data_IF_225243968582
#
_entry.id   IF_225243968582
#
_cell.length_a   1.000
_cell.length_b   1.000
_cell.length_c   1.000
_cell.angle_alpha   90.00
_cell.angle_beta   90.00
_cell.angle_gamma   90.00
#
_symmetry.space_group_name_H-M   'P 1'
#
loop_
_entity.id
_entity.type
_entity.pdbx_description
1 polymer ?
#
# COMPACT_ATOMS: atom_id res chain seq x y z
N UNK A 1 -28.00 -8.21 -32.22
CA UNK A 1 -26.43 -7.68 -31.83
C UNK A 1 -26.23 -5.89 -31.68
N UNK A 2 -25.45 -5.90 -30.77
CA UNK A 2 -25.05 -4.72 -30.97
C UNK A 2 -23.71 -4.45 -32.22
N UNK A 3 -23.47 -3.58 -32.58
CA UNK A 3 -22.43 -3.47 -33.53
C UNK A 3 -21.28 -2.42 -32.23
N UNK A 4 -20.10 -2.77 -32.37
CA UNK A 4 -19.10 -3.00 -30.99
C UNK A 4 -17.99 -1.67 -31.80
N UNK A 5 -18.16 -0.32 -31.94
CA UNK A 5 -17.15 0.66 -32.48
C UNK A 5 -16.26 1.12 -31.92
N UNK A 6 -15.95 0.52 -30.77
CA UNK A 6 -14.53 0.52 -30.44
C UNK A 6 -13.32 -0.46 -30.80
N UNK A 7 -14.16 -1.62 -31.84
CA UNK A 7 -12.64 -2.35 -32.50
C UNK A 7 -12.87 -1.95 -34.01
N UNK A 8 -13.82 -1.12 -34.39
CA UNK A 8 -13.35 0.22 -35.72
C UNK A 8 -12.65 0.99 -35.46
N UNK A 9 -12.72 1.87 -34.20
CA UNK A 9 -12.06 3.20 -33.39
C UNK A 9 -11.83 2.93 -32.08
N UNK A 10 -10.96 2.82 -31.63
CA UNK A 10 -10.75 2.77 -29.92
C UNK A 10 -10.62 4.13 -29.54
N UNK A 11 -10.10 4.89 -30.75
CA UNK A 11 -10.08 6.51 -30.08
C UNK A 11 -11.87 7.29 -30.10
N UNK A 12 -12.70 6.65 -30.98
CA UNK A 12 -14.20 6.76 -30.93
C UNK A 12 -14.40 7.90 -29.54
N UNK A 13 -14.65 8.58 -29.21
CA UNK A 13 -14.84 9.60 -28.05
C UNK A 13 -16.35 9.98 -28.03
N UNK A 14 -17.40 9.93 -29.28
CA UNK A 14 -18.63 10.72 -29.73
C UNK A 14 -18.72 9.87 -30.13
N UNK A 15 -20.14 9.02 -30.42
CA UNK A 15 -20.98 8.43 -31.27
C UNK A 15 -22.57 8.52 -30.92
N UNK A 16 -23.74 8.14 -32.22
CA UNK A 16 -24.92 8.16 -32.13
C UNK A 16 -25.16 6.76 -32.61
N UNK A 17 -26.12 6.36 -31.73
CA UNK A 17 -27.24 5.41 -32.18
C UNK A 17 -28.35 5.01 -31.55
N UNK A 18 -29.00 3.78 -31.81
CA UNK A 18 -30.57 4.06 -31.86
C UNK A 18 -30.78 2.96 -30.78
N UNK A 19 -31.72 3.69 -28.84
CA UNK A 19 -31.91 2.83 -28.44
C UNK A 19 -32.69 1.56 -28.45
N UNK A 20 -32.38 0.43 -28.62
CA UNK A 20 -33.34 -0.57 -29.18
C UNK A 20 -34.00 -1.21 -27.77
N UNK A 21 -33.49 -0.73 -26.72
CA UNK A 21 -34.28 -1.26 -25.02
C UNK A 21 -33.84 -0.59 -24.30
N UNK A 22 -34.71 -0.26 -23.29
CA UNK A 22 -33.92 0.45 -22.24
C UNK A 22 -35.40 -0.20 -20.57
N UNK A 23 -34.52 -0.33 -19.74
CA UNK A 23 -35.80 -1.48 -18.56
C UNK A 23 -34.82 -0.94 -17.55
N UNK A 24 -36.35 -0.79 -16.42
CA UNK A 24 -35.83 -0.69 -14.83
C UNK A 24 -34.63 -1.80 -14.75
N UNK A 25 -33.38 -1.73 -13.52
CA UNK A 25 -32.87 -2.54 -12.82
C UNK A 25 -32.33 -1.75 -11.66
N UNK A 26 -31.82 -3.09 -10.41
CA UNK A 26 -31.88 -2.28 -9.19
C UNK A 26 -30.94 -1.26 -9.13
N UNK A 27 -30.39 -0.48 -9.82
CA UNK A 27 -29.53 0.61 -9.48
C UNK A 27 -29.64 1.84 -10.33
N UNK A 28 -30.89 1.68 -11.17
CA UNK A 28 -31.35 2.49 -12.23
C UNK A 28 -32.05 1.93 -13.51
N UNK A 29 -31.61 2.15 -14.67
CA UNK A 29 -31.92 1.53 -16.17
C UNK A 29 -30.74 0.88 -16.59
N UNK A 30 -31.05 -0.91 -17.50
CA UNK A 30 -30.02 -1.39 -18.28
C UNK A 30 -30.85 -0.77 -19.64
N UNK A 31 -29.97 -0.24 -20.79
CA UNK A 31 -30.18 0.57 -22.35
C UNK A 31 -29.08 -1.01 -22.62
N UNK A 32 -30.19 -1.41 -24.11
CA UNK A 32 -28.89 -2.01 -25.43
C UNK A 32 -29.26 -0.84 -26.34
N UNK A 33 -28.19 -0.67 -26.99
CA UNK A 33 -28.00 0.38 -28.23
C UNK A 33 -28.23 -0.65 -29.36
N UNK A 34 -28.35 0.09 -30.31
CA UNK A 34 -27.68 -0.83 -31.80
C UNK A 34 -25.83 -0.57 -32.15
N UNK A 35 -25.92 0.53 -32.11
CA UNK A 35 -23.98 0.60 -31.42
C UNK A 35 -23.59 0.78 -30.66
N UNK A 36 -22.36 0.62 -30.11
CA UNK A 36 -21.20 1.17 -28.88
C UNK A 36 -20.26 1.66 -29.27
N UNK A 37 -19.39 3.01 -28.61
CA UNK A 37 -18.18 2.84 -28.71
C UNK A 37 -17.54 2.19 -27.26
N UNK A 38 -18.80 2.47 -26.00
CA UNK A 38 -18.58 1.72 -24.62
C UNK A 38 -17.84 0.72 -24.67
N UNK A 39 -16.51 0.31 -24.29
CA UNK A 39 -15.94 -1.20 -24.21
C UNK A 39 -16.90 -1.43 -22.73
N UNK A 40 -17.27 -3.18 -22.41
CA UNK A 40 -17.72 -3.41 -21.81
C UNK A 40 -16.44 -4.72 -20.85
N UNK A 41 -16.59 -4.85 -19.82
CA UNK A 41 -15.55 -5.29 -18.67
C UNK A 41 -15.72 -6.81 -19.54
N UNK A 42 -14.13 -6.84 -19.79
CA UNK A 42 -13.45 -7.90 -20.04
C UNK A 42 -12.09 -7.76 -20.04
N UNK A 43 -11.51 -9.05 -20.68
CA UNK A 43 -9.68 -9.60 -20.69
C UNK A 43 -9.05 -8.74 -19.03
N UNK A 44 -9.64 -8.91 -18.28
CA UNK A 44 -9.12 -7.94 -17.11
C UNK A 44 -9.48 -6.64 -16.96
N UNK A 45 -10.01 -6.04 -18.02
CA UNK A 45 -10.02 -4.42 -17.64
C UNK A 45 -11.77 -4.16 -17.49
N UNK A 46 -11.59 -2.79 -16.75
CA UNK A 46 -12.84 -2.79 -16.04
C UNK A 46 -13.46 -1.89 -17.82
N UNK A 47 -15.10 -2.11 -17.20
CA UNK A 47 -15.64 -1.15 -17.95
C UNK A 47 -15.87 -0.05 -18.20
N UNK A 48 -16.31 0.96 -19.41
CA UNK A 48 -15.98 2.26 -19.96
C UNK A 48 -17.13 3.02 -19.03
N UNK A 49 -17.08 4.72 -18.69
CA UNK A 49 -17.69 5.36 -18.42
C UNK A 49 -18.18 6.05 -19.28
N UNK A 50 -19.21 7.14 -19.01
CA UNK A 50 -19.43 8.26 -19.31
C UNK A 50 -21.10 8.91 -19.32
N UNK A 51 -21.19 9.37 -20.10
CA UNK A 51 -22.93 9.67 -20.42
C UNK A 51 -23.09 9.30 -21.94
N UNK A 52 -25.11 9.04 -21.68
CA UNK A 52 -25.63 8.99 -22.97
C UNK A 52 -26.99 10.12 -23.12
N UNK A 53 -27.02 11.30 -23.82
CA UNK A 53 -27.62 11.93 -23.93
C UNK A 53 -27.67 13.01 -22.19
N UNK A 54 -26.64 12.94 -21.84
CA UNK A 54 -26.30 13.58 -20.41
C UNK A 54 -26.57 12.50 -19.12
N UNK A 55 -27.06 11.08 -19.82
CA UNK A 55 -27.78 10.71 -18.79
C UNK A 55 -26.44 9.78 -18.63
N UNK A 56 -25.63 9.47 -16.90
CA UNK A 56 -24.54 9.07 -16.63
C UNK A 56 -24.63 7.40 -16.52
N UNK A 57 -23.76 6.92 -17.47
CA UNK A 57 -23.40 5.34 -17.72
C UNK A 57 -22.30 4.68 -16.40
N UNK A 58 -22.52 3.99 -15.91
CA UNK A 58 -21.61 3.58 -14.49
C UNK A 58 -21.07 2.40 -15.18
N UNK A 59 -21.65 1.59 -15.41
CA UNK A 59 -21.30 0.13 -15.55
C UNK A 59 -22.14 -0.13 -17.44
N UNK A 60 -20.38 -0.97 -18.03
CA UNK A 60 -21.55 -1.50 -19.33
C UNK A 60 -20.94 -3.29 -19.58
N UNK A 61 -21.82 -3.78 -19.50
CA UNK A 61 -21.60 -5.95 -19.51
C UNK A 61 -21.80 -6.33 -21.01
N UNK A 62 -21.42 -7.20 -21.54
CA UNK A 62 -21.29 -8.03 -23.07
C UNK A 62 -22.41 -9.16 -22.45
N UNK A 63 -23.22 -9.56 -22.57
CA UNK A 63 -24.13 -10.62 -22.25
C UNK A 63 -24.75 -11.25 -23.94
N UNK A 64 -24.01 -12.61 -24.14
CA UNK A 64 -24.30 -12.87 -25.74
C UNK A 64 -23.59 -11.84 -26.61
N UNK A 65 -24.31 -11.46 -27.68
CA UNK A 65 -24.42 -10.59 -28.66
C UNK A 65 -24.95 -9.05 -28.71
N UNK A 66 -25.29 -8.87 -27.10
CA UNK A 66 -25.72 -7.65 -26.72
C UNK A 66 -24.52 -6.38 -25.95
N UNK A 67 -24.39 -5.45 -25.90
CA UNK A 67 -24.03 -4.80 -24.82
C UNK A 67 -24.96 -3.90 -23.85
N UNK A 68 -25.11 -4.12 -22.48
CA UNK A 68 -25.53 -3.72 -21.52
C UNK A 68 -25.03 -2.34 -21.12
N UNK A 69 -25.60 -1.48 -21.13
CA UNK A 69 -25.08 0.07 -20.28
C UNK A 69 -26.44 0.38 -19.22
N UNK A 70 -25.36 0.69 -18.17
CA UNK A 70 -25.98 0.60 -16.92
C UNK A 70 -26.32 2.21 -16.43
N UNK A 71 -27.72 2.78 -16.83
CA UNK A 71 -27.76 4.26 -16.43
C UNK A 71 -28.32 4.79 -15.11
N UNK A 72 -27.93 5.57 -15.03
CA UNK A 72 -28.84 6.47 -13.40
C UNK A 72 -30.41 7.02 -14.06
N UNK A 73 -30.44 6.95 -15.38
CA UNK A 73 -31.93 7.37 -16.24
C UNK A 73 -32.22 6.63 -17.48
N UNK A 74 -33.43 6.52 -17.58
CA UNK A 74 -34.37 6.04 -18.33
C UNK A 74 -34.11 7.07 -19.92
N UNK A 75 -33.67 6.29 -21.12
CA UNK A 75 -33.72 6.31 -22.42
C UNK A 75 -35.20 5.84 -23.28
N UNK A 76 -35.32 6.98 -24.07
CA UNK A 76 -36.70 6.26 -24.52
C UNK A 76 -36.43 5.50 -25.90
N UNK A 77 -36.93 4.56 -25.76
CA UNK A 77 -36.95 3.03 -26.78
C UNK A 77 -37.46 4.01 -28.46
N UNK A 78 -36.19 3.66 -29.16
CA UNK A 78 -36.34 3.69 -30.97
C UNK A 78 -36.26 5.29 -31.02
N UNK A 79 -35.58 6.05 -29.77
CA UNK A 79 -34.64 7.20 -29.87
C UNK A 79 -33.22 7.11 -30.65
N UNK A 80 -32.83 8.16 -31.36
CA UNK A 80 -31.26 8.34 -31.72
C UNK A 80 -30.53 9.05 -30.44
N UNK A 81 -29.55 8.85 -29.97
CA UNK A 81 -29.10 9.00 -28.51
C UNK A 81 -27.58 9.49 -29.13
N UNK A 82 -26.84 10.40 -28.46
CA UNK A 82 -25.60 10.48 -28.73
C UNK A 82 -24.61 10.20 -27.12
N UNK A 83 -23.94 9.27 -27.61
CA UNK A 83 -23.15 8.87 -26.38
C UNK A 83 -21.58 9.09 -26.36
N UNK A 84 -21.00 9.89 -25.37
CA UNK A 84 -19.76 10.48 -24.77
C UNK A 84 -19.04 9.17 -24.39
N UNK A 85 -17.95 8.93 -24.35
CA UNK A 85 -17.03 8.19 -23.52
C UNK A 85 -16.19 8.91 -22.49
N UNK A 86 -16.23 8.57 -21.23
CA UNK A 86 -15.14 9.42 -20.15
C UNK A 86 -13.44 8.98 -20.79
N UNK A 87 -13.41 9.88 -21.68
CA UNK A 87 -12.19 9.69 -22.69
C UNK A 87 -10.38 9.76 -21.99
N UNK A 88 -10.62 10.52 -20.63
CA UNK A 88 -9.04 10.19 -19.72
C UNK A 88 -9.18 9.33 -19.21
N UNK A 89 -10.57 8.15 -19.04
CA UNK A 89 -10.27 7.23 -18.05
C UNK A 89 -9.97 5.99 -19.00
N UNK A 90 -10.68 5.93 -20.75
CA UNK A 90 -10.55 4.90 -21.47
C UNK A 90 -9.03 5.35 -22.56
N UNK A 91 -8.43 6.33 -21.96
CA UNK A 91 -7.05 6.73 -22.72
C UNK A 91 -6.06 6.29 -21.54
N UNK A 92 -6.38 6.52 -20.76
CA UNK A 92 -6.16 5.96 -19.57
C UNK A 92 -4.96 4.69 -19.56
N UNK A 93 -6.29 3.75 -19.20
CA UNK A 93 -6.47 2.27 -19.42
C UNK A 93 -5.77 1.44 -20.77
N UNK A 94 -5.79 2.55 -21.88
CA UNK A 94 -5.50 2.36 -22.89
C UNK A 94 -3.88 2.41 -23.06
N UNK A 95 -3.42 3.15 -22.37
CA UNK A 95 -1.92 2.97 -22.07
C UNK A 95 -1.43 1.91 -20.87
N UNK A 96 -2.50 1.54 -20.20
CA UNK A 96 -2.14 0.80 -19.02
C UNK A 96 -1.91 -0.80 -19.78
N UNK A 97 -3.02 -1.19 -20.68
CA UNK A 97 -2.99 -1.90 -21.26
C UNK A 97 -2.06 -2.58 -22.39
N UNK A 98 -2.18 -1.63 -23.21
CA UNK A 98 -1.05 -1.53 -24.55
C UNK A 98 0.41 -2.27 -23.76
N UNK A 99 0.79 -1.33 -22.23
CA UNK A 99 1.93 -1.30 -21.78
C UNK A 99 2.24 -2.89 -21.60
N UNK A 100 1.16 -3.12 -20.79
CA UNK A 100 0.88 -4.72 -20.34
C UNK A 100 1.48 -5.37 -21.77
N UNK A 101 0.91 -5.83 -22.32
CA UNK A 101 1.35 -6.12 -23.65
C UNK A 101 2.77 -6.15 -24.06
N UNK A 102 3.55 -4.95 -24.02
CA UNK A 102 4.79 -5.23 -24.60
C UNK A 102 5.87 -5.54 -23.36
N UNK A 103 5.44 -4.93 -21.72
CA UNK A 103 6.09 -5.77 -20.53
C UNK A 103 5.87 -7.26 -20.45
N UNK A 104 4.48 -7.84 -20.99
CA UNK A 104 4.25 -9.21 -20.86
C UNK A 104 4.91 -10.19 -22.24
N UNK A 105 4.76 -9.44 -23.37
CA UNK A 105 5.89 -9.80 -24.60
C UNK A 105 7.38 -9.59 -24.32
N UNK A 106 7.79 -8.83 -23.68
CA UNK A 106 9.44 -9.03 -22.96
C UNK A 106 9.77 -10.13 -22.41
N UNK A 107 8.43 -10.30 -21.27
CA UNK A 107 9.29 -11.24 -20.18
C UNK A 107 8.59 -12.58 -21.17
N UNK A 108 7.56 -12.74 -21.81
CA UNK A 108 7.65 -13.87 -22.64
C UNK A 108 8.90 -14.49 -23.62
N UNK A 109 9.35 -13.45 -24.01
CA UNK A 109 10.41 -13.84 -25.27
C UNK A 109 12.04 -13.93 -24.55
N UNK A 110 12.10 -13.53 -23.54
CA UNK A 110 13.60 -13.45 -22.97
C UNK A 110 13.75 -14.70 -21.54
N UNK A 111 12.32 -14.43 -20.55
CA UNK A 111 12.63 -15.84 -19.38
C UNK A 111 11.42 -16.99 -19.84
N UNK A 112 10.72 -17.04 -21.50
CA UNK A 112 9.54 -18.24 -21.09
C UNK A 112 8.46 -18.12 -20.27
N UNK A 113 8.11 -16.82 -19.50
CA UNK A 113 7.17 -16.53 -18.26
C UNK A 113 5.68 -16.00 -19.39
N UNK A 114 4.95 -16.75 -18.65
CA UNK A 114 3.31 -16.15 -18.90
C UNK A 114 2.64 -14.82 -17.86
N UNK A 115 1.93 -14.42 -18.92
CA UNK A 115 0.94 -13.32 -17.97
C UNK A 115 -0.04 -14.71 -17.57
N UNK A 116 -0.48 -14.99 -16.55
CA UNK A 116 -1.00 -15.51 -15.82
C UNK A 116 -2.56 -14.84 -14.83
N UNK A 117 -2.26 -13.48 -15.08
CA UNK A 117 -3.30 -12.59 -14.44
C UNK A 117 -2.95 -11.34 -14.50
N UNK A 118 -4.03 -10.48 -15.15
CA UNK A 118 -4.36 -9.23 -15.50
C UNK A 118 -5.99 -8.50 -14.59
N UNK A 119 -5.47 -7.46 -13.96
CA UNK A 119 -6.55 -6.68 -13.41
C UNK A 119 -6.02 -4.76 -13.50
N UNK A 120 -7.21 -3.96 -14.21
CA UNK A 120 -7.20 -2.96 -15.02
C UNK A 120 -8.06 -2.45 -14.24
N UNK A 121 -7.73 -1.04 -13.42
CA UNK A 121 -9.47 -0.07 -13.15
C UNK A 121 -8.74 1.34 -13.23
N UNK A 122 -9.31 1.69 -12.38
CA UNK A 122 -9.08 3.53 -12.41
C UNK A 122 -7.70 3.54 -11.66
N UNK A 123 -7.51 2.91 -10.51
CA UNK A 123 -6.09 2.84 -9.51
C UNK A 123 -5.38 2.10 -9.91
N UNK A 124 -5.38 0.70 -10.24
CA UNK A 124 -4.64 0.02 -10.17
C UNK A 124 -4.59 -0.98 -11.46
N UNK A 125 -2.79 -1.16 -12.00
CA UNK A 125 -2.77 -2.59 -12.82
C UNK A 125 -1.89 -3.17 -12.36
N UNK A 126 -2.38 -4.28 -12.27
CA UNK A 126 -1.29 -5.51 -12.20
C UNK A 126 -1.48 -6.49 -13.20
N UNK A 127 -0.03 -7.33 -12.83
CA UNK A 127 -0.06 -8.74 -14.24
C UNK A 127 0.81 -9.59 -13.00
N UNK A 128 0.37 -10.51 -13.51
CA UNK A 128 0.92 -11.71 -13.07
C UNK A 128 1.56 -12.70 -13.20
N UNK A 129 3.06 -13.09 -12.98
CA UNK A 129 3.97 -13.48 -14.14
C UNK A 129 3.75 -15.46 -13.35
N UNK A 130 3.84 -15.97 -14.39
CA UNK A 130 4.03 -17.02 -14.02
C UNK A 130 5.72 -17.66 -13.05
N UNK A 131 6.69 -17.22 -13.38
CA UNK A 131 7.70 -16.97 -13.12
C UNK A 131 8.58 -16.19 -12.22
N UNK A 132 9.75 -16.14 -11.47
CA UNK A 132 10.19 -15.37 -10.57
C UNK A 132 10.78 -14.05 -11.82
N UNK A 133 11.13 -13.18 -11.08
CA UNK A 133 11.89 -12.17 -11.55
C UNK A 133 12.62 -11.48 -10.41
N UNK A 134 14.13 -11.26 -10.88
CA UNK A 134 14.97 -10.24 -9.96
C UNK A 134 14.36 -8.56 -10.22
N UNK A 135 15.32 -8.15 -9.08
CA UNK A 135 15.11 -6.56 -9.11
C UNK A 135 15.74 -5.87 -10.48
N UNK A 136 16.98 -6.56 -10.45
CA UNK A 136 18.16 -6.40 -11.68
C UNK A 136 17.16 -6.75 -13.26
N UNK A 137 16.57 -8.09 -13.21
CA UNK A 137 15.60 -8.27 -14.00
C UNK A 137 14.61 -7.66 -14.40
N UNK A 138 13.62 -6.74 -13.13
CA UNK A 138 12.55 -6.38 -13.56
C UNK A 138 13.00 -4.76 -14.12
N UNK A 139 14.25 -4.01 -13.48
CA UNK A 139 14.60 -3.02 -14.39
C UNK A 139 15.21 -3.15 -15.60
N UNK A 140 15.64 -4.09 -16.51
CA UNK A 140 16.35 -4.50 -17.66
C UNK A 140 14.98 -4.47 -18.60
N UNK A 141 13.52 -5.24 -18.06
CA UNK A 141 12.42 -5.49 -18.70
C UNK A 141 11.77 -4.10 -18.73
N UNK A 142 11.51 -3.07 -17.30
CA UNK A 142 10.98 -1.78 -17.80
C UNK A 142 12.14 -0.68 -18.38
N UNK A 143 13.53 -0.59 -18.61
CA UNK A 143 14.06 -0.62 -19.97
C UNK A 143 13.81 -0.55 -21.21
N UNK A 144 13.61 -2.02 -21.48
CA UNK A 144 13.20 -2.54 -22.84
C UNK A 144 11.97 -2.36 -23.23
N UNK A 145 10.66 -2.22 -22.21
CA UNK A 145 9.65 -1.71 -22.34
C UNK A 145 9.40 0.42 -22.76
N UNK A 146 10.46 0.55 -22.19
CA UNK A 146 9.96 2.29 -22.48
C UNK A 146 11.02 2.00 -23.82
N UNK A 147 12.04 1.53 -24.46
CA UNK A 147 12.80 1.92 -25.37
C UNK A 147 11.77 1.03 -26.94
N UNK A 148 10.62 0.31 -26.15
CA UNK A 148 10.07 -0.03 -27.56
C UNK A 148 8.91 1.17 -27.41
N UNK A 149 8.25 1.73 -26.17
CA UNK A 149 8.15 3.26 -26.39
C UNK A 149 8.52 4.58 -27.15
N UNK A 150 9.54 4.41 -27.44
CA UNK A 150 10.22 5.16 -27.97
C UNK A 150 10.50 4.89 -29.76
N UNK A 151 10.25 3.55 -29.52
CA UNK A 151 10.32 3.30 -31.07
C UNK A 151 9.08 3.48 -32.07
N UNK A 152 8.10 3.85 -31.12
CA UNK A 152 6.63 3.97 -31.48
C UNK A 152 6.31 4.02 -32.42
N UNK A 153 6.29 1.91 -32.95
CA UNK A 153 5.48 1.05 -33.98
C UNK A 153 4.08 1.28 -34.04
N UNK A 154 3.08 1.36 -35.02
CA UNK A 154 1.61 1.01 -34.86
C UNK A 154 1.55 -0.34 -34.05
N UNK A 155 0.14 -0.38 -33.59
CA UNK A 155 -0.57 -1.40 -32.91
C UNK A 155 -1.49 -1.93 -34.37
N UNK A 156 -1.33 -3.05 -34.55
CA UNK A 156 -2.26 -3.60 -35.71
C UNK A 156 -3.23 -4.38 -34.56
N UNK A 157 -4.28 -4.41 -35.59
CA UNK A 157 -5.45 -5.66 -35.54
C UNK A 157 -5.52 -6.34 -36.34
N UNK A 158 -6.11 -7.67 -36.30
CA UNK A 158 -6.02 -8.55 -37.18
C UNK A 158 -7.30 -9.43 -36.86
N UNK A 159 -8.03 -10.37 -37.78
CA UNK A 159 -8.94 -11.35 -37.48
C UNK A 159 -8.33 -12.71 -38.32
N UNK A 160 -7.41 -12.75 -38.13
CA UNK A 160 -6.97 -14.16 -39.10
C UNK A 160 -8.45 -15.58 -39.16
N UNK A 161 -8.04 -15.95 -40.12
CA UNK A 161 -8.88 -17.03 -40.01
C UNK A 161 -8.52 -18.18 -39.28
N UNK A 162 -9.35 -19.69 -39.08
CA UNK A 162 -9.06 -20.63 -38.48
C UNK A 162 -7.99 -21.33 -39.04
N UNK A 163 -7.38 -21.43 -40.26
CA UNK A 163 -6.34 -21.71 -40.90
C UNK A 163 -4.66 -21.38 -40.28
N UNK A 164 -5.15 -20.02 -40.21
CA UNK A 164 -4.24 -18.90 -40.28
C UNK A 164 -3.36 -19.23 -38.79
N UNK A 165 -4.19 -18.99 -37.67
CA UNK A 165 -4.04 -19.50 -36.34
C UNK A 165 -3.82 -20.35 -36.28
N UNK A 166 -3.59 -21.34 -36.40
CA UNK A 166 -2.53 -22.77 -36.49
C UNK A 166 -1.50 -22.42 -36.52
N UNK A 167 -1.33 -21.66 -37.14
CA UNK A 167 0.15 -21.25 -37.79
C UNK A 167 0.80 -20.05 -37.30
N UNK A 168 -0.35 -19.58 -36.66
CA UNK A 168 0.47 -18.14 -35.93
C UNK A 168 0.84 -18.49 -34.53
N UNK A 169 2.08 -17.89 -34.14
CA UNK A 169 2.92 -17.48 -32.75
C UNK A 169 2.27 -16.84 -32.60
N UNK A 170 0.72 -17.08 -31.09
CA UNK A 170 0.52 -15.75 -30.45
C UNK A 170 0.26 -16.02 -28.93
N UNK A 171 0.06 -15.30 -28.08
CA UNK A 171 -0.13 -15.29 -26.71
C UNK A 171 -2.03 -15.65 -26.75
N UNK A 172 -1.94 -16.47 -25.71
CA UNK A 172 -3.49 -16.33 -25.38
C UNK A 172 -3.92 -16.84 -23.99
N UNK A 173 -4.22 -16.02 -23.41
CA UNK A 173 -4.88 -16.53 -21.95
C UNK A 173 -5.90 -17.69 -21.78
N UNK A 174 -6.61 -17.43 -22.69
CA UNK A 174 -8.20 -18.40 -22.62
C UNK A 174 -8.49 -19.74 -23.99
N UNK A 175 -9.13 -20.47 -24.15
CA UNK A 175 -9.62 -20.95 -25.54
C UNK A 175 -10.48 -20.26 -26.17
N UNK A 176 -10.54 -19.75 -26.87
CA UNK A 176 -11.57 -18.58 -27.54
C UNK A 176 -12.82 -19.65 -29.17
N UNK A 177 -13.70 -19.70 -28.57
CA UNK A 177 -14.65 -19.70 -29.40
C UNK A 177 -15.19 -18.57 -30.38
N UNK A 178 -15.12 -19.11 -31.84
CA UNK A 178 -15.22 -18.47 -32.72
C UNK A 178 -13.79 -17.46 -33.31
N UNK A 179 -14.80 -16.39 -33.90
CA UNK A 179 -13.49 -15.54 -34.44
C UNK A 179 -12.39 -14.83 -33.41
N UNK A 180 -11.16 -15.17 -33.33
CA UNK A 180 -9.95 -14.57 -32.61
C UNK A 180 -9.40 -13.38 -32.96
N UNK A 181 -9.66 -12.29 -32.01
CA UNK A 181 -9.17 -10.70 -32.54
C UNK A 181 -7.44 -10.75 -32.03
N UNK A 182 -6.49 -10.48 -32.93
CA UNK A 182 -5.05 -10.56 -32.70
C UNK A 182 -4.94 -8.94 -32.56
N UNK A 183 -4.29 -8.71 -31.54
CA UNK A 183 -3.52 -7.21 -31.51
C UNK A 183 -1.65 -8.02 -31.20
N UNK A 184 -0.98 -7.13 -32.09
CA UNK A 184 0.05 -7.12 -32.72
C UNK A 184 1.01 -6.03 -32.18
N UNK A 185 1.87 -5.72 -31.82
CA UNK A 185 2.77 -4.76 -31.45
C UNK A 185 4.27 -5.33 -32.05
N UNK A 186 4.58 -4.54 -33.40
CA UNK A 186 5.67 -5.34 -34.19
C UNK A 186 7.16 -5.86 -33.53
N UNK A 187 7.32 -6.69 -33.39
CA UNK A 187 8.62 -6.73 -32.57
C UNK A 187 8.50 -7.09 -31.15
N UNK A 188 7.68 -6.82 -30.58
CA UNK A 188 7.40 -7.29 -29.01
C UNK A 188 6.16 -7.61 -28.77
N UNK A 189 5.06 -8.19 -29.44
CA UNK A 189 4.07 -9.04 -28.52
C UNK A 189 2.79 -9.40 -30.32
N UNK A 190 2.31 -10.26 -30.12
CA UNK A 190 1.39 -11.04 -30.56
C UNK A 190 0.41 -11.43 -29.99
N UNK A 191 -0.81 -11.17 -29.44
CA UNK A 191 -1.72 -11.92 -28.52
C UNK A 191 -3.26 -11.78 -29.16
N UNK A 192 -3.79 -12.97 -28.60
CA UNK A 192 -5.48 -12.66 -28.77
C UNK A 192 -6.23 -11.70 -27.25
N UNK A 193 -6.55 -10.43 -27.91
CA UNK A 193 -7.05 -9.38 -26.67
C UNK A 193 -8.11 -8.88 -27.39
N UNK A 194 -9.51 -8.88 -26.93
CA UNK A 194 -10.66 -7.75 -27.05
C UNK A 194 -10.61 -6.60 -26.42
N UNK A 195 -9.68 -5.84 -25.61
CA UNK A 195 -9.46 -4.55 -25.10
C UNK A 195 -9.17 -3.34 -26.24
N UNK A 196 -9.64 -2.38 -26.32
CA UNK A 196 -8.99 -1.25 -27.07
C UNK A 196 -7.74 -0.83 -26.60
N UNK A 197 -6.91 -0.93 -27.96
CA UNK A 197 -5.62 -0.35 -27.34
C UNK A 197 -5.23 0.98 -28.22
N UNK A 198 -4.12 1.74 -27.71
CA UNK A 198 -3.47 2.74 -28.85
C UNK A 198 -2.89 2.55 -29.86
N UNK A 199 -3.34 3.38 -31.12
CA UNK A 199 -2.96 3.72 -32.45
C UNK A 199 -0.94 3.16 -32.78
N UNK A 200 -0.08 3.75 -31.78
CA UNK A 200 1.07 4.01 -31.63
C UNK A 200 1.37 3.86 -30.63
N UNK A 201 2.17 2.94 -30.11
CA UNK A 201 3.07 2.47 -28.85
C UNK A 201 3.40 3.36 -28.37
N UNK A 202 3.96 5.19 -29.03
CA UNK A 202 4.42 5.91 -28.49
C UNK A 202 3.42 7.10 -27.56
N UNK A 203 1.75 6.44 -27.61
CA UNK A 203 0.70 7.20 -26.79
C UNK A 203 0.52 6.69 -25.74
N UNK A 204 1.67 5.51 -25.42
CA UNK A 204 1.58 4.83 -23.84
C UNK A 204 2.46 5.80 -23.30
N UNK A 205 3.28 6.61 -23.20
CA UNK A 205 4.29 7.59 -22.67
C UNK A 205 5.12 6.79 -22.10
N UNK A 206 5.19 6.53 -20.87
CA UNK A 206 6.23 6.23 -19.58
C UNK A 206 5.84 4.93 -18.84
N UNK A 207 6.59 3.72 -19.61
CA UNK A 207 6.07 2.40 -18.31
C UNK A 207 7.06 2.20 -17.28
N UNK A 208 6.34 2.36 -16.01
CA UNK A 208 7.26 2.12 -14.83
C UNK A 208 6.74 0.84 -14.15
N UNK A 209 7.48 0.02 -13.47
CA UNK A 209 7.23 -0.95 -12.78
C UNK A 209 7.10 -0.86 -10.96
N UNK A 210 6.50 -0.31 -10.57
CA UNK A 210 6.21 0.56 -9.50
C UNK A 210 6.56 -0.37 -8.09
N UNK A 211 5.73 -1.42 -8.19
CA UNK A 211 6.07 -2.72 -7.08
C UNK A 211 6.21 -4.40 -7.82
N UNK A 212 7.08 -4.88 -6.85
CA UNK A 212 6.50 -6.54 -7.53
C UNK A 212 6.71 -7.37 -5.99
N UNK A 213 5.97 -8.41 -6.23
CA UNK A 213 6.29 -9.27 -4.93
C UNK A 213 5.56 -10.69 -5.35
N UNK A 214 6.04 -11.60 -4.50
CA UNK A 214 6.15 -12.88 -4.90
C UNK A 214 4.63 -13.54 -4.93
N UNK A 215 4.02 -13.76 -5.83
CA UNK A 215 2.75 -14.75 -5.96
C UNK A 215 2.25 -15.70 -6.53
N UNK A 216 1.99 -16.94 -6.09
CA UNK A 216 1.77 -18.05 -6.61
C UNK A 216 2.81 -19.02 -7.44
N UNK A 217 4.44 -18.59 -6.74
CA UNK A 217 5.16 -19.40 -7.85
C UNK A 217 5.92 -18.42 -8.47
N UNK A 218 5.07 -17.35 -9.17
CA UNK A 218 6.18 -16.27 -9.90
C UNK A 218 5.60 -15.18 -8.97
N UNK A 219 5.40 -13.82 -9.98
CA UNK A 219 5.71 -12.74 -9.42
C UNK A 219 4.46 -11.92 -10.03
N UNK A 220 3.47 -11.00 -8.77
CA UNK A 220 3.07 -9.82 -9.15
C UNK A 220 3.37 -8.42 -9.28
N UNK A 221 3.40 -7.82 -10.20
CA UNK A 221 3.85 -6.62 -11.05
C UNK A 221 2.53 -5.53 -10.93
N UNK A 222 2.93 -4.53 -10.14
CA UNK A 222 2.38 -3.27 -10.24
C UNK A 222 3.19 -2.32 -11.36
N UNK A 223 2.24 -2.01 -12.29
CA UNK A 223 2.58 -0.78 -13.50
C UNK A 223 1.83 -0.05 -12.97
N UNK A 224 2.77 1.55 -13.69
CA UNK A 224 2.16 2.16 -14.14
C UNK A 224 2.32 2.85 -15.44
N UNK A 225 1.31 3.46 -16.41
CA UNK A 225 1.88 4.10 -17.66
C UNK A 225 1.16 5.41 -17.72
N UNK A 226 1.95 6.22 -18.79
CA UNK A 226 1.28 7.75 -19.12
C UNK A 226 0.93 8.06 -18.05
N UNK A 227 0.07 9.19 -18.34
CA UNK A 227 -0.59 10.09 -17.22
C UNK A 227 -0.31 9.72 -15.73
N UNK A 228 -0.80 7.91 -15.65
CA UNK A 228 -0.58 7.60 -14.26
C UNK A 228 1.36 7.62 -13.41
N UNK A 229 1.83 7.66 -14.21
CA UNK A 229 3.33 7.14 -14.21
C UNK A 229 3.60 8.46 -13.99
N UNK A 230 3.38 9.61 -14.66
CA UNK A 230 3.56 11.20 -14.69
C UNK A 230 3.05 11.74 -13.37
N UNK A 231 1.68 11.25 -12.78
CA UNK A 231 1.34 11.71 -11.44
C UNK A 231 2.01 10.66 -10.27
N UNK A 232 2.26 10.08 -10.43
CA UNK A 232 3.41 9.31 -9.03
C UNK A 232 4.35 9.83 -9.29
N UNK A 233 5.70 10.23 -10.14
CA UNK A 233 6.46 10.89 -10.15
C UNK A 233 6.09 12.27 -9.52
N UNK A 234 4.96 12.56 -9.44
CA UNK A 234 5.28 14.39 -9.42
C UNK A 234 4.57 13.81 -8.01
N UNK A 235 4.10 13.38 -7.65
CA UNK A 235 3.43 13.01 -5.94
C UNK A 235 4.80 12.53 -5.15
N UNK A 236 6.10 11.59 -5.89
CA UNK A 236 7.50 11.30 -5.03
C UNK A 236 8.25 12.43 -5.32
N UNK A 237 8.12 13.21 -6.48
CA UNK A 237 8.91 14.56 -5.84
C UNK A 237 8.65 16.13 -5.12
N UNK A 238 6.90 15.87 -4.90
CA UNK A 238 6.44 16.97 -4.14
C UNK A 238 7.06 15.95 -2.54
N UNK A 239 6.92 14.83 -2.37
CA UNK A 239 7.55 14.34 -1.05
C UNK A 239 8.88 14.62 -0.70
N UNK A 240 9.69 14.17 -1.90
CA UNK A 240 11.14 14.50 -2.11
C UNK A 240 11.46 15.89 -1.86
N UNK A 241 10.67 17.10 -2.49
CA UNK A 241 10.76 18.84 -2.08
C UNK A 241 10.67 19.24 -0.39
N UNK A 242 9.28 18.50 0.13
CA UNK A 242 9.27 18.36 1.41
C UNK A 242 10.12 17.64 2.30
N UNK A 243 10.70 17.31 2.30
CA UNK A 243 12.14 16.19 3.17
C UNK A 243 13.02 17.48 2.77
N UNK A 244 13.21 17.42 1.53
CA UNK A 244 14.40 18.83 1.49
C UNK A 244 14.29 19.56 2.47
N UNK A 245 13.19 20.22 2.29
CA UNK A 245 12.77 21.49 3.10
C UNK A 245 12.68 21.20 4.43
N UNK A 246 12.89 20.29 5.44
CA UNK A 246 12.59 19.88 6.58
C UNK A 246 14.07 19.82 6.87
N UNK A 247 15.12 18.75 5.90
CA UNK A 247 16.52 18.29 6.58
C UNK A 247 17.05 19.64 6.07
N UNK A 248 16.63 21.08 5.40
CA UNK A 248 17.85 21.98 4.91
C UNK A 248 18.67 20.99 3.78
N UNK A 249 18.43 20.17 3.08
CA UNK A 249 19.42 19.29 2.45
C UNK A 249 19.04 19.32 1.02
N UNK A 250 20.24 19.42 -0.13
CA UNK A 250 19.75 19.19 -1.49
C UNK A 250 19.39 17.82 -1.69
N UNK A 251 18.80 17.66 -2.99
CA UNK A 251 18.56 16.17 -3.50
C UNK A 251 19.15 15.13 -3.48
N UNK A 252 20.47 15.72 -3.86
CA UNK A 252 21.23 14.26 -4.25
C UNK A 252 22.10 13.82 -2.39
N UNK A 253 21.97 14.69 -1.28
CA UNK A 253 22.10 14.77 -0.14
C UNK A 253 21.03 14.14 0.66
N UNK A 254 19.97 13.63 -0.01
CA UNK A 254 19.05 14.00 1.17
C UNK A 254 19.40 12.47 2.20
N UNK A 255 19.91 11.50 1.49
CA UNK A 255 20.16 10.07 1.85
C UNK A 255 21.19 10.16 3.14
N UNK A 256 22.35 10.76 2.65
CA UNK A 256 22.95 11.78 3.97
C UNK A 256 22.58 11.99 5.41
N UNK A 257 21.68 12.98 4.86
CA UNK A 257 20.96 14.12 5.78
C UNK A 257 19.81 13.05 6.95
N UNK A 258 19.38 12.32 6.14
CA UNK A 258 18.59 11.39 7.13
C UNK A 258 19.67 10.86 8.04
N UNK A 259 20.44 9.94 7.68
CA UNK A 259 21.70 9.19 8.32
C UNK A 259 22.07 10.34 9.76
N UNK A 260 22.38 11.56 8.97
CA UNK A 260 23.10 12.23 10.61
C UNK A 260 22.18 12.52 11.28
N UNK A 261 20.58 12.84 11.21
CA UNK A 261 19.93 12.82 11.98
C UNK A 261 19.56 11.34 12.91
N UNK A 262 19.74 10.67 12.07
CA UNK A 262 19.17 9.35 13.01
C UNK A 262 20.64 8.98 14.30
N UNK A 263 21.68 9.33 13.29
CA UNK A 263 22.88 9.47 14.38
C UNK A 263 22.98 10.26 15.49
N UNK A 264 22.47 11.50 15.21
CA UNK A 264 22.43 12.47 15.48
C UNK A 264 21.34 11.99 17.31
N UNK A 265 20.03 11.68 16.65
CA UNK A 265 18.92 11.27 17.62
C UNK A 265 19.64 10.15 18.77
N UNK A 266 20.06 9.58 18.11
CA UNK A 266 20.82 8.10 19.32
C UNK A 266 21.90 8.60 19.78
N UNK A 267 22.90 9.70 19.73
CA UNK A 267 23.91 9.96 20.15
C UNK A 267 23.05 10.83 21.50
N UNK A 268 21.91 11.47 21.36
CA UNK A 268 20.95 12.61 22.29
C UNK A 268 20.35 11.62 23.16
N UNK A 269 19.94 10.45 22.53
CA UNK A 269 19.03 9.14 23.68
C UNK A 269 19.93 9.10 24.32
N UNK A 270 21.31 8.46 24.03
CA UNK A 270 22.45 8.09 24.84
C UNK A 270 22.52 9.42 25.90
N UNK A 271 22.63 10.38 25.50
CA UNK A 271 23.25 11.38 26.10
C UNK A 271 22.22 11.76 27.50
N UNK A 272 21.13 11.77 26.93
CA UNK A 272 19.72 11.79 28.03
C UNK A 272 19.92 10.75 29.55
N UNK A 273 19.97 9.40 29.21
CA UNK A 273 20.09 8.15 29.63
C UNK A 273 20.88 9.17 30.26
N UNK A 274 22.35 8.49 30.08
CA UNK A 274 23.88 9.33 31.61
C UNK A 274 23.25 10.16 32.00
N UNK A 275 22.73 11.49 31.53
CA UNK A 275 22.47 12.46 32.51
C UNK A 275 21.60 12.11 33.47
N UNK A 276 20.11 11.59 33.00
CA UNK A 276 19.43 10.43 33.89
C UNK A 276 20.16 9.98 35.20
N UNK A 277 20.87 8.87 34.86
CA UNK A 277 21.40 8.05 35.47
C UNK A 277 22.90 8.90 36.42
N UNK A 278 23.49 9.71 36.34
CA UNK A 278 23.92 10.86 36.93
C UNK A 278 22.94 11.57 38.25
N UNK A 279 21.79 12.25 37.50
CA UNK A 279 20.96 12.54 38.30
C UNK A 279 20.66 11.38 39.91
N UNK A 280 19.87 9.87 39.53
CA UNK A 280 19.89 9.04 39.95
C UNK A 280 21.03 8.48 41.12
N UNK A 281 22.10 8.63 40.45
CA UNK A 281 23.62 8.83 41.37
C UNK A 281 23.81 9.88 42.21
N UNK A 282 23.33 11.37 42.31
CA UNK A 282 23.24 12.07 43.07
C UNK A 282 22.07 11.96 44.02
N UNK A 283 21.09 11.78 43.66
CA UNK A 283 19.70 11.22 44.75
C UNK A 283 20.24 10.17 45.40
N UNK A 284 20.52 8.67 44.71
CA UNK A 284 21.05 7.98 45.93
C UNK A 284 22.07 8.56 47.27
N UNK A 285 23.38 9.57 46.36
CA UNK A 285 24.10 9.86 47.50
C UNK A 285 24.02 10.71 48.82
N UNK A 286 22.33 11.21 48.67
CA UNK A 286 21.93 11.88 49.88
C UNK A 286 21.31 11.14 51.10
N UNK A 287 21.48 9.72 50.40
CA UNK A 287 20.90 8.69 51.31
C UNK A 287 22.20 8.63 52.02
N UNK A 288 22.02 8.60 53.61
CA UNK A 288 22.80 8.18 54.24
C UNK A 288 23.46 6.71 54.34
N UNK A 289 24.77 6.45 54.55
CA UNK A 289 25.00 4.99 54.31
C UNK A 289 24.53 3.87 55.93
N UNK A 290 24.39 3.14 55.59
CA UNK A 290 23.57 1.91 56.58
C UNK A 290 22.35 2.46 57.17
N UNK A 291 21.46 2.89 56.49
CA UNK A 291 19.84 2.69 56.73
C UNK A 291 19.46 1.36 56.43
N UNK A 292 18.73 0.72 57.39
CA UNK A 292 18.26 -0.57 57.02
C UNK A 292 17.10 -0.42 56.17
N UNK A 293 16.27 0.05 56.28
CA UNK A 293 15.41 0.65 54.98
C UNK A 293 15.45 2.03 54.67
N UNK A 294 14.49 1.96 53.38
CA UNK A 294 15.04 3.05 52.26
C UNK A 294 13.35 3.05 51.90
N UNK A 295 12.58 4.58 51.63
CA UNK A 295 11.54 4.33 51.19
C UNK A 295 11.43 5.97 50.27
N UNK A 296 11.83 5.98 48.73
CA UNK A 296 11.76 6.88 48.27
C UNK A 296 9.83 7.29 47.57
N UNK A 297 9.79 8.67 47.10
CA UNK A 297 8.97 8.91 46.30
C UNK A 297 9.12 9.83 45.46
N UNK A 298 9.21 9.88 43.95
CA UNK A 298 9.47 10.67 43.11
C UNK A 298 8.46 10.72 42.07
N UNK A 299 7.67 11.57 41.69
CA UNK A 299 6.60 11.74 40.33
C UNK A 299 7.52 11.68 39.19
N UNK A 300 9.11 12.31 39.25
CA UNK A 300 10.04 12.40 38.00
C UNK A 300 10.11 11.26 37.45
N UNK A 301 10.10 10.16 38.19
CA UNK A 301 10.93 8.65 37.68
C UNK A 301 9.78 8.30 36.85
N UNK A 302 10.61 7.68 35.88
CA UNK A 302 10.26 6.85 34.73
C UNK A 302 10.74 5.70 33.92
N UNK A 303 10.22 4.78 33.41
CA UNK A 303 10.74 3.46 32.92
C UNK A 303 10.71 2.47 33.15
N UNK A 304 12.76 2.60 33.24
CA UNK A 304 13.44 1.62 34.08
C UNK A 304 14.13 2.55 35.55
N UNK A 305 13.87 3.82 35.91
CA UNK A 305 14.37 4.72 36.67
C UNK A 305 14.12 4.43 38.27
N UNK A 306 13.05 3.68 38.52
CA UNK A 306 12.72 3.52 39.85
C UNK A 306 14.08 2.53 40.48
N UNK A 307 13.93 0.92 39.48
CA UNK A 307 14.73 0.12 39.33
C UNK A 307 16.05 0.53 39.69
N UNK A 308 16.87 1.30 38.75
CA UNK A 308 17.93 1.75 38.65
C UNK A 308 18.72 2.67 40.18
N UNK A 309 17.51 3.34 40.90
CA UNK A 309 17.86 4.47 42.04
C UNK A 309 17.87 3.22 42.90
N UNK A 310 16.63 2.15 42.80
CA UNK A 310 16.88 1.07 44.11
C UNK A 310 18.21 0.39 43.91
N UNK A 311 18.54 -0.06 43.02
CA UNK A 311 19.94 -0.53 42.86
C UNK A 311 20.99 -0.15 43.11
N UNK A 312 20.80 1.34 42.96
CA UNK A 312 22.34 2.19 43.62
C UNK A 312 22.42 2.37 45.12
N UNK A 313 20.84 2.34 45.76
CA UNK A 313 20.72 2.46 46.98
C UNK A 313 21.11 1.57 47.50
N UNK A 314 20.88 0.23 47.21
CA UNK A 314 21.17 -1.17 47.70
C UNK A 314 22.91 -1.29 47.68
N UNK A 315 23.08 -0.95 46.79
CA UNK A 315 25.14 -0.78 46.70
C UNK A 315 25.68 0.00 47.93
N UNK A 316 24.93 0.73 48.80
CA UNK A 316 25.65 1.83 49.79
C UNK A 316 25.12 1.13 51.26
N UNK A 317 25.38 -0.44 50.76
CA UNK A 317 24.47 -1.25 51.90
C UNK A 317 23.08 -1.11 52.67
N UNK A 318 22.29 -0.64 51.97
CA UNK A 318 20.63 -0.79 52.40
C UNK A 318 20.17 -1.83 52.49
N UNK A 319 19.62 -2.52 53.28
CA UNK A 319 18.97 -3.77 53.52
C UNK A 319 18.01 -4.02 52.57
N UNK A 320 17.00 -2.70 52.51
CA UNK A 320 15.58 -3.02 51.62
C UNK A 320 15.24 -1.76 51.24
N UNK A 321 15.34 -1.58 49.95
CA UNK A 321 14.84 -0.11 49.22
C UNK A 321 13.68 -0.34 48.50
N UNK A 322 12.82 0.66 49.04
CA UNK A 322 11.49 0.73 47.79
C UNK A 322 11.59 2.00 47.32
N UNK A 323 11.13 2.49 46.02
CA UNK A 323 11.04 3.24 44.83
C UNK A 323 9.54 3.31 44.84
N UNK A 324 9.00 4.39 44.65
CA UNK A 324 7.47 4.93 44.46
C UNK A 324 7.64 6.03 43.51
N UNK A 325 7.55 5.63 41.72
CA UNK A 325 6.91 6.51 40.79
C UNK A 325 5.79 6.51 40.64
N UNK A 326 5.13 8.15 40.76
CA UNK A 326 3.82 9.13 40.44
C UNK A 326 3.54 9.63 42.05
N UNK A 327 2.16 9.80 41.66
CA UNK A 327 1.79 10.55 42.50
C UNK A 327 0.23 10.10 43.64
N UNK A 328 -0.28 10.95 44.52
CA UNK A 328 -1.19 10.20 45.01
C UNK A 328 -2.67 10.11 44.39
N UNK A 329 -3.05 11.08 43.23
CA UNK A 329 -3.57 11.21 42.05
C UNK A 329 -4.08 10.00 41.30
N UNK A 330 -2.94 9.86 40.78
CA UNK A 330 -2.74 8.76 39.89
C UNK A 330 -1.99 7.24 40.26
N UNK A 331 -2.01 7.60 41.29
CA UNK A 331 -1.00 6.40 41.88
C UNK A 331 0.24 5.75 41.78
N UNK A 332 0.90 5.19 42.58
CA UNK A 332 2.57 5.19 42.52
C UNK A 332 2.55 3.75 41.54
N UNK A 333 3.93 3.44 40.80
CA UNK A 333 4.67 2.44 40.02
C UNK A 333 5.46 1.80 41.18
N UNK A 334 5.53 0.76 41.78
CA UNK A 334 6.61 0.56 42.90
C UNK A 334 7.64 -0.48 42.43
N UNK A 335 9.05 -0.13 42.76
CA UNK A 335 9.82 -1.34 42.90
C UNK A 335 10.32 -1.30 44.77
N UNK A 336 10.56 -2.55 44.59
CA UNK A 336 10.65 -3.28 46.31
C UNK A 336 12.34 -4.18 45.64
N UNK A 337 13.41 -3.95 46.19
CA UNK A 337 14.10 -4.51 46.61
C UNK A 337 15.14 -4.89 47.50
N UNK A 338 15.57 -5.89 47.72
CA UNK A 338 16.23 -6.16 49.11
C UNK A 338 18.03 -7.38 48.43
N UNK A 339 18.98 -7.08 48.63
CA UNK A 339 19.90 -7.91 48.73
C UNK A 339 19.94 -9.33 49.89
N UNK A 340 19.52 -9.00 50.99
CA UNK A 340 19.40 -9.82 52.66
C UNK A 340 18.39 -10.72 52.48
N UNK A 341 17.03 -10.02 52.54
CA UNK A 341 15.72 -10.35 52.65
C UNK A 341 14.98 -10.78 51.46
N UNK A 342 13.82 -10.96 51.81
CA UNK A 342 12.58 -11.64 50.77
C UNK A 342 11.40 -10.04 51.18
N UNK A 343 11.80 -9.69 50.16
CA UNK A 343 10.79 -8.29 49.74
C UNK A 343 9.40 -9.12 49.15
N UNK A 344 9.06 -9.98 49.09
CA UNK A 344 7.24 -10.34 48.68
C UNK A 344 6.12 -9.97 49.85
N UNK A 345 7.17 -9.85 50.85
CA UNK A 345 6.19 -9.47 52.12
C UNK A 345 5.80 -8.30 52.23
N UNK A 346 6.32 -7.28 51.29
CA UNK A 346 5.99 -6.17 51.28
C UNK A 346 5.32 -5.81 50.16
N UNK A 347 5.31 -6.63 49.12
CA UNK A 347 4.12 -6.43 48.02
C UNK A 347 2.65 -7.24 48.45
N UNK A 348 2.80 -8.29 49.37
CA UNK A 348 1.76 -8.86 49.58
C UNK A 348 0.39 -7.75 50.67
N UNK A 349 1.22 -6.89 51.76
CA UNK A 349 1.32 -5.84 52.25
C UNK A 349 0.77 -4.25 51.60
N UNK A 350 0.99 -4.53 50.54
CA UNK A 350 0.74 -3.42 49.53
C UNK A 350 -0.52 -3.85 48.69
N UNK A 351 -0.44 -5.02 48.72
CA UNK A 351 -2.05 -5.59 47.91
C UNK A 351 -3.28 -5.38 48.92
N UNK A 352 -3.25 -6.06 49.82
CA UNK A 352 -4.21 -5.79 50.64
C UNK A 352 -4.74 -4.79 51.54
N UNK A 353 -3.72 -3.87 52.09
CA UNK A 353 -4.40 -2.18 52.28
C UNK A 353 -4.31 -1.27 51.41
N UNK A 354 -3.80 -1.69 50.31
CA UNK A 354 -3.65 0.03 49.04
C UNK A 354 -3.77 -0.32 47.40
N UNK A 355 -5.05 -1.54 47.50
CA UNK A 355 -5.37 -2.08 45.97
C UNK A 355 -4.00 -2.26 45.21
N UNK A 356 -3.15 -2.64 46.12
CA UNK A 356 -1.67 -2.84 44.98
C UNK A 356 -1.83 -3.81 43.93
N UNK A 357 -1.02 -4.21 42.96
CA UNK A 357 -1.00 -5.24 41.62
C UNK A 357 0.32 -5.09 41.81
N UNK A 358 0.94 -6.08 41.65
CA UNK A 358 2.11 -6.61 41.14
C UNK A 358 2.94 -7.83 42.36
N UNK A 359 4.10 -8.08 41.78
CA UNK A 359 4.60 -9.12 42.44
C UNK A 359 6.55 -9.60 42.00
N UNK A 360 7.00 -10.60 42.07
CA UNK A 360 7.66 -11.17 41.48
C UNK A 360 8.99 -12.32 42.43
N UNK A 361 10.09 -11.94 42.36
CA UNK A 361 11.16 -12.65 43.06
C UNK A 361 11.37 -12.05 44.50
N UNK A 362 11.79 -13.19 45.28
CA UNK A 362 11.99 -12.81 46.72
C UNK A 362 13.48 -11.46 46.73
N UNK A 363 13.93 -11.06 45.90
CA UNK A 363 15.19 -10.46 45.99
C UNK A 363 14.74 -9.00 45.52
N UNK A 364 13.34 -9.27 44.37
CA UNK A 364 12.97 -7.91 43.68
C UNK A 364 11.27 -8.14 43.85
N UNK A 365 10.68 -6.89 43.95
CA UNK A 365 9.09 -7.17 43.73
C UNK A 365 8.74 -5.95 42.88
N UNK A 366 8.03 -5.82 42.30
CA UNK A 366 7.24 -4.74 41.49
C UNK A 366 5.79 -4.71 41.20
N UNK A 367 5.24 -3.59 40.81
CA UNK A 367 3.76 -3.28 40.78
C UNK A 367 3.04 -1.91 40.86
N UNK A 368 1.73 -1.54 40.98
CA UNK A 368 1.07 -0.75 41.34
C UNK A 368 0.31 -0.35 42.41
N UNK A 369 0.13 0.50 42.96
CA UNK A 369 -0.18 0.82 44.43
C UNK A 369 -1.05 2.50 44.09
N UNK A 370 -2.35 2.09 45.16
CA UNK A 370 -2.71 3.77 45.34
C UNK A 370 -3.12 4.05 46.94
N UNK A 371 -3.18 4.96 47.33
CA UNK A 371 -2.41 5.72 48.44
C UNK A 371 -1.92 7.09 49.11
N UNK A 372 -2.31 7.81 49.94
CA UNK A 372 -1.30 9.30 50.62
C UNK A 372 0.30 8.04 50.90
N UNK A 373 0.99 9.14 50.31
CA UNK A 373 2.62 8.85 50.64
C UNK A 373 2.99 8.45 52.03
N UNK A 374 2.45 9.22 53.19
CA UNK A 374 2.42 8.95 54.29
C UNK A 374 2.13 7.50 54.78
N UNK A 375 0.55 7.21 53.93
CA UNK A 375 0.37 6.02 54.93
C UNK A 375 1.05 4.66 54.05
N UNK A 376 1.14 5.03 52.97
CA UNK A 376 2.38 3.51 52.01
C UNK A 376 4.12 3.56 53.10
N UNK A 377 4.39 4.71 53.20
CA UNK A 377 6.18 5.18 54.25
C UNK A 377 5.48 3.87 55.26
N UNK A 378 4.49 4.17 56.17
CA UNK A 378 4.52 3.59 57.49
C UNK A 378 5.09 1.37 57.25
N UNK A 379 4.46 0.97 56.12
CA UNK A 379 4.82 -0.43 55.32
C UNK A 379 6.46 -0.59 56.20
N UNK A 380 7.19 0.50 55.57
CA UNK A 380 8.65 0.38 55.72
C UNK A 380 9.48 0.77 56.94
N UNK A 381 8.68 1.53 58.02
CA UNK A 381 8.89 1.71 59.30
C UNK A 381 9.23 0.37 60.51
#
# INVERSE_FOLDING_TARGET
MTEKLFYTDSHLQEFTAEVVSCRPCDNGYEAVLSRTAFFPEGGGQAADTGVIDGIRVYDVQEKGEQIFHYLEGELEEGKTVTGQIDWDKRFSRMQQHSGEHIVSGIVHARFGYDNVGFHLNDELCTLDLSGPLTKEELREVENAANEAVFANVPVQISYPSKEKLKTLDYRSKIEIDGQVRIVTIPGYDVCACCAPHVYFIGEIGLIKLVQSQNYKGGIRITMLCGRRALKDYQQKEESVKAIMGSLSAKEELIAEAVERVKEECTQLKSELAETRYQILEAQAEKIPEGQKKVCIFDSKLSGNEPRELMNLVLKKGTEVCAVFAGNEESGYRYVIGSETEDVRPYSKILKEQFDGRGGGKPVMVQGSVNGSEEAIRKVFE
#
